data_IF_840098626469
#
_entry.id   IF_840098626469
#
_cell.length_a   1.000
_cell.length_b   1.000
_cell.length_c   1.000
_cell.angle_alpha   90.00
_cell.angle_beta   90.00
_cell.angle_gamma   90.00
#
_symmetry.space_group_name_H-M   'P 1'
#
loop_
_entity.id
_entity.type
_entity.pdbx_description
1 polymer ?
#
# COMPACT_ATOMS: atom_id res chain seq x y z
N UNK A 1 1.79 -11.35 5.43
CA UNK A 1 0.56 -10.60 4.54
C UNK A 1 -0.88 -9.91 5.51
N UNK A 2 -1.03 -8.97 5.66
CA UNK A 2 -2.63 -8.83 5.56
C UNK A 2 -3.41 -9.29 4.66
N UNK A 3 -4.15 -9.46 5.06
CA UNK A 3 -5.50 -9.70 3.62
C UNK A 3 -6.09 -8.63 3.31
N UNK A 4 -6.88 -9.05 1.97
CA UNK A 4 -7.68 -7.67 1.59
C UNK A 4 -9.08 -7.59 2.66
N UNK A 5 -9.43 -8.44 3.36
CA UNK A 5 -10.37 -8.34 3.96
C UNK A 5 -9.68 -7.48 5.61
N UNK A 6 -8.67 -8.03 6.09
CA UNK A 6 -7.83 -7.36 7.35
C UNK A 6 -8.14 -5.73 6.75
N UNK A 7 -7.00 -5.63 5.45
CA UNK A 7 -7.24 -3.82 4.87
C UNK A 7 -8.62 -3.01 4.97
N UNK A 8 -9.10 -3.61 4.24
CA UNK A 8 -11.28 -3.21 4.34
C UNK A 8 -11.84 -3.05 6.02
N UNK A 9 -11.77 -3.65 6.78
CA UNK A 9 -11.92 -3.74 8.22
C UNK A 9 -11.14 -2.61 9.06
N UNK A 10 -10.18 -2.17 8.45
CA UNK A 10 -8.97 -1.43 9.29
C UNK A 10 -9.65 -0.07 8.75
N UNK A 11 -9.83 0.02 7.22
CA UNK A 11 -10.42 1.36 6.38
C UNK A 11 -12.01 1.16 7.00
N UNK A 12 -12.71 0.68 7.30
CA UNK A 12 -14.04 1.19 7.96
C UNK A 12 -14.07 1.37 9.19
N UNK A 13 -12.62 0.91 10.27
CA UNK A 13 -12.41 1.46 11.60
C UNK A 13 -11.86 2.90 11.43
N UNK A 14 -11.04 2.97 10.26
CA UNK A 14 -10.37 4.41 10.74
C UNK A 14 -10.75 6.04 10.06
N UNK A 15 -11.93 5.21 8.86
CA UNK A 15 -12.27 5.82 7.66
C UNK A 15 -13.91 6.15 7.52
N UNK A 16 -14.37 4.77 8.03
CA UNK A 16 -16.13 4.60 7.99
C UNK A 16 -16.34 4.09 6.93
N UNK A 17 -15.51 3.77 5.93
CA UNK A 17 -15.92 3.10 4.69
C UNK A 17 -14.35 2.30 4.22
N UNK A 18 -14.71 0.96 3.37
CA UNK A 18 -13.32 -0.19 3.37
C UNK A 18 -12.96 0.19 2.06
N UNK A 19 -13.02 1.00 1.13
CA UNK A 19 -12.00 1.47 0.69
C UNK A 19 -11.83 0.55 -0.67
N UNK A 20 -12.13 -0.47 -0.96
CA UNK A 20 -12.00 -1.92 -1.43
C UNK A 20 -11.64 -1.72 -3.03
N UNK A 21 -11.78 -0.69 -3.85
CA UNK A 21 -11.07 0.12 -5.04
C UNK A 21 -9.82 0.36 -4.83
N UNK A 22 -9.29 1.06 -3.78
CA UNK A 22 -7.93 0.97 -3.28
C UNK A 22 -6.93 0.00 -3.38
N UNK A 23 -7.38 -0.86 -2.29
CA UNK A 23 -6.65 -2.49 -2.21
C UNK A 23 -6.60 -2.97 -3.03
N UNK A 24 -7.61 -2.73 -4.21
CA UNK A 24 -7.54 -4.10 -5.23
C UNK A 24 -6.62 -3.71 -6.30
N UNK A 25 -6.54 -2.26 -6.11
CA UNK A 25 -5.73 -1.38 -7.52
C UNK A 25 -4.18 -1.19 -6.61
N UNK A 26 -4.06 -1.42 -5.21
CA UNK A 26 -2.54 -1.65 -4.97
C UNK A 26 -1.70 -2.64 -5.01
N UNK A 27 -2.78 -3.96 -5.06
CA UNK A 27 -2.32 -5.41 -5.00
C UNK A 27 -2.99 -5.64 -6.04
N UNK A 28 -2.81 -5.13 -7.12
CA UNK A 28 -3.50 -6.01 -8.64
C UNK A 28 -2.56 -6.61 -8.93
N UNK A 29 -0.94 -6.72 -9.13
CA UNK A 29 -0.18 -7.08 -9.29
C UNK A 29 0.48 -8.30 -8.76
N UNK A 30 -0.36 -8.32 -7.31
CA UNK A 30 -0.19 -9.42 -6.45
C UNK A 30 0.00 -10.88 -7.00
N UNK A 31 0.84 -11.56 -7.16
CA UNK A 31 0.47 -13.42 -7.72
C UNK A 31 0.67 -13.01 -8.70
N UNK A 32 0.92 -11.73 -9.93
CA UNK A 32 0.81 -12.04 -11.52
C UNK A 32 2.39 -12.19 -12.02
N UNK A 33 2.63 -12.72 -13.17
CA UNK A 33 3.76 -12.47 -13.52
C UNK A 33 4.28 -11.75 -14.03
N UNK A 34 5.18 -11.25 -14.23
CA UNK A 34 6.58 -11.86 -13.65
C UNK A 34 6.80 -11.96 -12.54
N UNK A 35 6.21 -10.52 -11.50
CA UNK A 35 6.30 -10.09 -9.81
C UNK A 35 5.87 -11.29 -9.11
N UNK A 36 5.32 -12.10 -9.34
CA UNK A 36 4.80 -12.69 -8.11
C UNK A 36 4.33 -11.98 -7.28
N UNK A 37 4.86 -12.28 -5.81
CA UNK A 37 4.27 -11.58 -4.47
C UNK A 37 5.52 -10.15 -4.49
N UNK A 38 6.44 -10.10 -5.36
CA UNK A 38 7.30 -9.12 -4.62
C UNK A 38 6.41 -7.73 -6.04
N UNK A 39 5.55 -7.65 -5.79
CA UNK A 39 4.60 -6.33 -6.58
C UNK A 39 4.63 -5.18 -5.67
N UNK A 40 4.60 -5.27 -4.20
CA UNK A 40 4.59 -4.06 -3.56
C UNK A 40 5.36 -2.78 -3.89
N UNK A 41 6.52 -3.33 -4.20
CA UNK A 41 7.72 -2.11 -5.15
C UNK A 41 6.94 -1.18 -6.39
N UNK A 42 6.17 -1.66 -6.83
CA UNK A 42 5.09 -0.75 -7.86
C UNK A 42 4.30 -0.14 -7.23
N UNK A 43 3.59 0.10 -6.01
CA UNK A 43 2.96 1.08 -5.69
C UNK A 43 2.33 1.44 -4.11
N UNK A 44 3.55 0.34 -3.38
CA UNK A 44 3.47 0.61 -2.18
C UNK A 44 4.20 1.12 -1.76
N UNK A 45 4.50 3.02 -2.07
CA UNK A 45 5.27 3.61 -1.62
C UNK A 45 4.59 5.32 -1.85
N UNK A 46 4.76 6.56 -1.68
CA UNK A 46 4.45 7.74 -1.57
C UNK A 46 4.23 8.07 -3.04
N UNK A 47 4.75 7.72 -4.49
CA UNK A 47 4.26 8.06 -5.61
C UNK A 47 2.94 7.18 -5.72
N UNK A 48 2.93 5.77 -5.33
CA UNK A 48 1.30 4.83 -5.30
C UNK A 48 0.28 5.65 -4.83
N UNK A 49 0.88 6.48 -3.52
CA UNK A 49 -0.59 7.20 -2.74
C UNK A 49 -0.76 8.03 -3.56
N UNK A 50 -0.06 9.22 -4.17
CA UNK A 50 -0.29 10.42 -4.63
C UNK A 50 -1.40 9.75 -6.26
N UNK A 51 -0.96 8.80 -7.06
CA UNK A 51 -1.48 8.02 -8.20
C UNK A 51 -2.94 7.65 -7.55
N UNK A 52 -3.16 7.10 -6.31
CA UNK A 52 -4.39 7.17 -5.70
C UNK A 52 -5.30 8.31 -5.24
N UNK A 53 -4.51 8.97 -4.90
CA UNK A 53 -4.94 10.31 -4.76
C UNK A 53 -5.62 11.04 -6.00
N UNK A 54 -5.01 10.70 -7.07
CA UNK A 54 -5.30 11.54 -8.58
C UNK A 54 -6.51 10.80 -9.23
N UNK A 55 -6.59 9.39 -8.73
CA UNK A 55 -7.86 8.19 -9.26
C UNK A 55 -8.99 8.32 -8.70
N UNK A 56 -9.05 8.79 -7.11
CA UNK A 56 -10.14 8.16 -6.52
C UNK A 56 -10.20 9.22 -5.41
N UNK A 57 -9.37 10.14 -5.34
CA UNK A 57 -9.74 11.49 -4.63
C UNK A 57 -8.77 11.37 -2.54
N UNK A 58 -8.58 12.65 -2.59
CA UNK A 58 -7.64 12.87 -1.05
C UNK A 58 -8.29 11.73 0.17
N UNK A 59 -9.68 10.99 0.28
CA UNK A 59 -9.73 10.33 1.33
C UNK A 59 -9.23 8.50 1.03
N UNK A 60 -9.05 8.38 -0.27
CA UNK A 60 -8.42 7.28 -0.74
C UNK A 60 -7.06 7.02 -0.51
N UNK A 61 -6.21 8.24 -0.84
CA UNK A 61 -5.02 8.80 -0.61
C UNK A 61 -4.70 8.39 1.06
N UNK A 62 -5.44 8.48 1.97
CA UNK A 62 -5.57 8.10 3.28
C UNK A 62 -5.52 6.76 3.68
N UNK A 63 -6.33 5.99 2.70
CA UNK A 63 -6.19 4.81 3.10
C UNK A 63 -5.91 3.89 1.96
N UNK A 64 -4.79 4.45 1.16
CA UNK A 64 -3.93 4.12 0.26
C UNK A 64 -2.47 3.67 1.52
N UNK A 65 -2.11 5.37 1.76
CA UNK A 65 -0.96 5.13 3.47
C UNK A 65 -1.40 4.16 3.90
N UNK A 66 -2.62 4.14 4.51
CA UNK A 66 -2.84 3.43 5.72
C UNK A 66 -2.39 1.54 5.34
N UNK A 67 -2.77 1.33 4.30
CA UNK A 67 -2.38 -0.01 3.64
C UNK A 67 -1.59 -0.40 3.78
N UNK A 68 -0.45 0.52 3.09
CA UNK A 68 1.04 0.34 2.73
C UNK A 68 1.61 0.40 3.98
N UNK A 69 1.22 1.42 5.27
CA UNK A 69 2.22 1.33 6.25
C UNK A 69 1.86 -0.01 6.85
N UNK A 70 0.75 -0.68 7.10
CA UNK A 70 0.32 -1.94 7.49
C UNK A 70 1.32 -3.37 7.13
N UNK A 71 1.19 -2.41 5.65
CA UNK A 71 2.64 -3.94 5.22
C UNK A 71 3.63 -3.65 5.24
N UNK A 72 4.34 -2.52 5.40
CA UNK A 72 5.24 -2.43 5.65
C UNK A 72 6.37 -2.79 6.87
N UNK A 73 4.96 -2.52 8.07
CA UNK A 73 5.49 -2.86 9.39
C UNK A 73 5.35 -4.55 9.26
N UNK A 74 4.57 -5.52 8.21
CA UNK A 74 5.25 -7.22 8.17
C UNK A 74 6.41 -7.22 7.90
N UNK A 75 7.15 -6.47 7.08
CA UNK A 75 8.28 -6.24 6.38
C UNK A 75 9.78 -5.82 7.55
N UNK A 76 9.01 -5.40 8.57
CA UNK A 76 9.84 -4.72 9.69
C UNK A 76 10.48 -3.08 9.67
N UNK A 77 9.14 -2.86 8.79
CA UNK A 77 9.80 -0.95 8.62
C UNK A 77 8.96 -0.29 10.34
N UNK A 78 9.29 0.63 10.73
CA UNK A 78 8.57 1.06 11.86
C UNK A 78 8.41 2.60 11.47
N UNK A 79 7.34 2.81 12.03
CA UNK A 79 7.17 4.67 11.98
C UNK A 79 8.02 5.64 12.49
N UNK A 80 9.27 5.05 12.47
CA UNK A 80 10.52 5.59 12.71
C UNK A 80 11.56 5.86 11.13
N UNK A 81 10.55 4.84 10.56
CA UNK A 81 11.71 4.85 9.00
C UNK A 81 11.24 5.36 8.26
N UNK A 82 11.97 6.65 7.00
CA UNK A 82 10.96 6.87 6.04
C UNK A 82 10.07 6.12 5.25
N UNK A 83 9.28 6.79 5.00
CA UNK A 83 8.28 6.36 4.06
C UNK A 83 8.69 6.39 2.41
N UNK A 84 8.80 5.04 1.71
CA UNK A 84 9.24 5.15 0.87
C UNK A 84 8.68 6.06 -0.35
N UNK A 85 9.88 6.94 -0.64
CA UNK A 85 9.17 7.82 -2.16
C UNK A 85 8.53 7.40 -3.26
N UNK A 86 9.03 5.88 -3.65
CA UNK A 86 9.05 5.71 -4.80
C UNK A 86 9.71 4.46 -5.41
N UNK A 87 9.67 3.41 -6.19
CA UNK A 87 10.13 1.95 -6.62
C UNK A 87 11.37 1.89 -6.07
N UNK A 88 12.65 3.22 -6.60
CA UNK A 88 14.13 2.47 -6.46
C UNK A 88 14.06 2.90 -4.66
N UNK A 89 13.57 3.52 -3.90
CA UNK A 89 13.61 3.74 -2.74
C UNK A 89 13.21 2.71 -1.97
N UNK A 90 12.11 2.16 -2.13
CA UNK A 90 11.30 1.18 -1.74
C UNK A 90 12.58 -0.37 -1.85
N UNK A 91 12.98 -0.77 -3.29
CA UNK A 91 14.13 -1.47 -3.07
C UNK A 91 15.84 -1.38 -2.21
N UNK A 92 16.00 0.15 -2.24
CA UNK A 92 17.32 0.49 -1.54
C UNK A 92 16.81 0.66 -0.23
N UNK A 93 15.62 0.43 0.48
CA UNK A 93 15.46 0.07 2.09
C UNK A 93 15.70 -1.72 1.87
N UNK A 94 15.91 -2.19 0.91
CA UNK A 94 15.29 -3.31 1.78
C UNK A 94 13.98 -4.70 1.61
N UNK A 95 13.30 -3.69 1.61
CA UNK A 95 12.02 -4.01 1.11
C UNK A 95 11.57 -4.84 0.09
N UNK A 96 10.85 -5.93 -0.03
CA UNK A 96 10.81 -6.95 -0.76
C UNK A 96 8.93 -7.41 -1.33
#
# INVERSE_FOLDING_TARGET
MSSFEEHCQESVRLFGRPFREVHLWLDELAGKPPHGMRHRRFRHHAAGVRQVEALFGPEAARAARQHIESDLRQEGWTSNDPFPRDSEQYVAMGLF
#
